data_IF_898386863608
#
_entry.id   IF_898386863608
#
_cell.length_a   1.000
_cell.length_b   1.000
_cell.length_c   1.000
_cell.angle_alpha   90.00
_cell.angle_beta   90.00
_cell.angle_gamma   90.00
#
_symmetry.space_group_name_H-M   'P 1'
#
loop_
_entity.id
_entity.type
_entity.pdbx_description
1 polymer ?
#
# COMPACT_ATOMS: atom_id res chain seq x y z
N UNK A 1 -4.13 -53.18 7.98
CA UNK A 1 -3.19 -52.59 7.18
C UNK A 1 -4.49 -52.01 6.42
N UNK A 2 -5.60 -51.01 7.59
CA UNK A 2 -6.55 -50.58 6.71
C UNK A 2 -5.92 -49.60 5.65
N UNK A 3 -6.14 -50.05 4.51
CA UNK A 3 -6.04 -49.02 3.02
C UNK A 3 -7.04 -47.75 3.35
N UNK A 4 -6.92 -46.62 3.31
CA UNK A 4 -7.60 -45.27 2.69
C UNK A 4 -7.84 -44.89 2.00
N UNK A 5 -9.28 -45.41 1.79
CA UNK A 5 -9.85 -45.09 0.54
C UNK A 5 -10.02 -43.98 -0.27
N UNK A 6 -9.05 -43.79 -1.34
CA UNK A 6 -8.87 -42.55 -2.33
C UNK A 6 -10.00 -42.35 -2.50
N UNK A 7 -11.09 -41.47 -2.15
CA UNK A 7 -12.07 -40.86 -2.83
C UNK A 7 -12.31 -40.38 -3.96
N UNK A 8 -12.38 -41.05 -4.91
CA UNK A 8 -12.28 -40.39 -6.63
C UNK A 8 -13.56 -39.54 -6.74
N UNK A 9 -13.46 -38.13 -6.47
CA UNK A 9 -14.47 -37.26 -6.50
C UNK A 9 -14.33 -36.15 -5.16
N UNK A 10 -13.81 -36.15 -4.67
CA UNK A 10 -13.57 -35.39 -3.51
C UNK A 10 -12.18 -34.32 -3.54
N UNK A 11 -12.08 -34.19 -4.37
CA UNK A 11 -10.30 -33.88 -4.95
C UNK A 11 -11.20 -32.54 -6.00
N UNK A 12 -12.27 -33.11 -6.83
CA UNK A 12 -12.56 -31.81 -8.23
C UNK A 12 -13.32 -30.44 -7.37
N UNK A 13 -14.49 -31.12 -6.58
CA UNK A 13 -15.50 -30.19 -5.74
C UNK A 13 -15.05 -29.33 -5.20
N UNK A 14 -13.34 -29.67 -4.09
CA UNK A 14 -12.25 -29.00 -3.22
C UNK A 14 -11.64 -27.71 -4.52
N UNK A 15 -11.31 -28.73 -5.38
CA UNK A 15 -10.49 -27.86 -6.56
C UNK A 15 -11.02 -26.25 -6.76
N UNK A 16 -12.36 -27.04 -7.10
CA UNK A 16 -13.47 -25.88 -7.97
C UNK A 16 -13.39 -24.53 -6.94
N UNK A 17 -13.70 -24.60 -5.51
CA UNK A 17 -14.14 -24.05 -4.55
C UNK A 17 -12.57 -22.96 -4.26
N UNK A 18 -11.34 -23.63 -4.37
CA UNK A 18 -9.82 -22.84 -4.21
C UNK A 18 -10.14 -22.01 -5.53
N UNK A 19 -10.09 -22.78 -6.86
CA UNK A 19 -10.01 -22.31 -7.80
C UNK A 19 -10.79 -20.73 -7.58
N UNK A 20 -12.54 -20.49 -7.31
CA UNK A 20 -12.87 -19.43 -7.55
C UNK A 20 -12.75 -18.79 -6.75
N UNK A 21 -11.78 -18.61 -5.21
CA UNK A 21 -11.62 -18.14 -4.21
C UNK A 21 -10.29 -17.35 -5.12
N UNK A 22 -9.07 -17.75 -5.84
CA UNK A 22 -8.31 -17.45 -6.18
C UNK A 22 -8.52 -16.14 -7.62
N UNK A 23 -9.38 -16.90 -8.44
CA UNK A 23 -10.48 -16.10 -9.41
C UNK A 23 -10.50 -14.75 -9.29
N UNK A 24 -11.37 -14.48 -7.83
CA UNK A 24 -12.09 -13.24 -7.12
C UNK A 24 -10.98 -12.72 -6.64
N UNK A 25 -9.86 -13.02 -6.05
CA UNK A 25 -8.78 -12.71 -5.83
C UNK A 25 -7.69 -12.05 -6.72
N UNK A 26 -7.47 -12.73 -8.04
CA UNK A 26 -6.88 -12.32 -8.66
C UNK A 26 -7.35 -10.72 -9.35
N UNK A 27 -8.75 -10.82 -9.93
CA UNK A 27 -9.70 -9.69 -10.51
C UNK A 27 -9.09 -8.52 -9.32
N UNK A 28 -9.09 -8.84 -8.26
CA UNK A 28 -9.32 -7.59 -7.21
C UNK A 28 -7.59 -6.77 -7.20
N UNK A 29 -6.88 -7.92 -7.22
CA UNK A 29 -4.89 -7.67 -7.63
C UNK A 29 -5.02 -7.02 -8.89
N UNK A 30 -5.36 -7.62 -9.90
CA UNK A 30 -5.22 -6.66 -11.08
C UNK A 30 -6.03 -5.24 -11.32
N UNK A 31 -6.82 -4.80 -10.76
CA UNK A 31 -7.24 -3.56 -10.65
C UNK A 31 -6.67 -2.68 -9.81
N UNK A 32 -6.28 -3.08 -8.32
CA UNK A 32 -5.19 -2.36 -7.61
C UNK A 32 -4.06 -2.29 -8.19
N UNK A 33 -3.27 -3.31 -8.73
CA UNK A 33 -1.99 -3.17 -9.14
C UNK A 33 -2.30 -2.65 -10.90
N UNK A 34 -3.07 -2.65 -11.29
CA UNK A 34 -3.54 -1.97 -12.52
C UNK A 34 -2.88 0.00 -12.20
N UNK A 35 -3.72 -0.11 -11.34
CA UNK A 35 -3.83 1.79 -10.73
C UNK A 35 -2.72 1.87 -10.53
N UNK A 36 -1.62 1.23 -9.52
CA UNK A 36 -0.71 1.89 -9.00
C UNK A 36 0.30 1.67 -10.51
N UNK A 37 0.35 0.76 -11.34
CA UNK A 37 1.51 1.10 -12.44
C UNK A 37 0.72 2.20 -13.57
N UNK A 38 -0.15 2.05 -13.58
CA UNK A 38 -0.46 3.20 -14.65
C UNK A 38 0.00 4.63 -14.10
N UNK A 39 -0.28 4.93 -12.47
CA UNK A 39 -0.03 5.91 -12.09
C UNK A 39 1.77 6.08 -11.57
N UNK A 40 2.30 5.43 -11.39
CA UNK A 40 3.54 5.05 -12.31
C UNK A 40 4.15 5.46 -13.35
N UNK A 41 3.67 4.43 -13.94
CA UNK A 41 4.04 5.31 -15.49
C UNK A 41 3.74 6.20 -16.26
N UNK A 42 2.20 7.29 -15.31
CA UNK A 42 2.02 8.58 -15.82
C UNK A 42 3.04 9.45 -15.16
N UNK A 43 3.19 9.12 -13.93
CA UNK A 43 4.48 9.96 -12.85
C UNK A 43 5.91 10.03 -13.98
N UNK A 44 6.33 8.64 -14.41
CA UNK A 44 7.53 8.69 -15.23
C UNK A 44 7.37 9.41 -16.57
N UNK A 45 6.48 9.11 -17.00
CA UNK A 45 5.64 9.76 -18.24
C UNK A 45 5.75 10.78 -18.53
N UNK A 46 5.46 11.40 -17.31
CA UNK A 46 5.56 13.05 -16.70
C UNK A 46 7.20 13.92 -16.76
N UNK A 47 7.53 12.77 -15.76
CA UNK A 47 9.26 13.06 -15.32
C UNK A 47 9.83 13.20 -16.56
N UNK A 48 9.81 12.14 -17.25
CA UNK A 48 10.39 11.84 -19.16
C UNK A 48 9.73 13.22 -20.25
N UNK A 49 8.83 13.29 -19.99
CA UNK A 49 7.94 14.52 -21.42
C UNK A 49 9.05 15.66 -20.15
N UNK A 50 9.08 15.83 -19.79
CA UNK A 50 9.57 17.52 -19.07
C UNK A 50 8.32 18.08 -18.61
N UNK A 51 7.42 17.70 -17.94
CA UNK A 51 5.83 18.40 -17.10
C UNK A 51 6.67 19.06 -15.89
N UNK A 52 7.24 19.35 -15.92
CA UNK A 52 7.61 20.26 -14.73
C UNK A 52 6.91 19.81 -13.44
N UNK A 53 7.70 18.49 -12.64
CA UNK A 53 7.45 18.10 -11.56
C UNK A 53 7.84 19.11 -10.44
N UNK A 54 7.97 20.34 -10.79
CA UNK A 54 8.12 21.26 -9.91
C UNK A 54 6.94 22.16 -9.42
N UNK A 55 5.89 21.52 -9.46
CA UNK A 55 4.81 22.01 -8.79
C UNK A 55 4.43 20.74 -7.57
N UNK A 56 5.28 19.39 -7.84
CA UNK A 56 4.86 18.61 -7.00
C UNK A 56 5.96 18.46 -6.32
N UNK A 57 7.13 18.98 -6.56
CA UNK A 57 8.87 19.65 -5.97
C UNK A 57 8.39 20.78 -4.82
N UNK A 58 7.45 21.32 -4.93
CA UNK A 58 6.93 22.67 -4.53
C UNK A 58 6.18 22.05 -3.10
N UNK A 59 5.36 21.28 -3.27
CA UNK A 59 4.48 20.74 -2.26
C UNK A 59 4.80 19.75 -1.80
N UNK A 60 5.87 19.23 -2.45
CA UNK A 60 6.96 18.30 -1.39
C UNK A 60 7.82 19.49 -0.18
N UNK A 61 7.84 20.15 -0.78
CA UNK A 61 8.88 21.34 0.00
C UNK A 61 8.01 21.80 1.38
N UNK A 62 6.77 21.93 0.58
CA UNK A 62 6.13 22.74 2.00
C UNK A 62 5.31 21.62 2.73
N UNK A 63 5.45 20.53 2.71
CA UNK A 63 5.00 19.31 3.39
C UNK A 63 6.47 19.04 4.37
N UNK A 64 7.58 18.95 3.80
CA UNK A 64 8.60 18.69 4.69
C UNK A 64 8.54 19.88 5.99
N UNK A 65 8.77 21.31 5.06
CA UNK A 65 8.72 22.13 6.27
C UNK A 65 7.62 22.16 7.38
N UNK A 66 6.78 21.96 6.70
CA UNK A 66 5.23 21.92 7.82
C UNK A 66 5.78 20.37 8.93
N UNK A 67 6.35 19.30 8.97
CA UNK A 67 6.63 18.59 9.20
C UNK A 67 8.15 18.31 9.76
N UNK A 68 9.04 19.29 9.43
CA UNK A 68 10.03 19.61 10.65
C UNK A 68 9.95 20.54 11.56
N UNK A 69 8.52 21.88 11.08
CA UNK A 69 7.84 22.70 12.15
C UNK A 69 7.10 21.86 13.24
N UNK A 70 6.46 21.14 13.03
CA UNK A 70 6.00 20.04 13.80
C UNK A 70 6.60 18.96 14.36
N UNK A 71 7.58 18.99 14.35
CA UNK A 71 8.68 18.03 14.72
C UNK A 71 9.59 18.80 15.98
N UNK A 72 9.78 20.26 15.71
CA UNK A 72 10.16 21.17 16.17
C UNK A 72 8.89 21.66 17.78
N UNK A 73 8.14 21.68 17.29
CA UNK A 73 6.81 22.28 18.49
C UNK A 73 6.75 20.77 19.13
N UNK A 74 6.97 19.77 18.98
CA UNK A 74 6.77 18.06 19.66
C UNK A 74 8.21 17.57 20.10
N UNK A 75 9.06 18.44 20.24
CA UNK A 75 10.06 18.08 20.75
C UNK A 75 10.13 17.47 22.23
N UNK A 76 11.02 16.63 22.79
CA UNK A 76 10.96 15.90 24.03
C UNK A 76 10.97 16.69 25.21
N UNK A 77 11.07 17.94 25.23
CA UNK A 77 11.12 19.09 25.86
C UNK A 77 9.70 19.77 26.23
N UNK A 78 9.00 19.67 24.79
CA UNK A 78 7.38 19.66 25.10
C UNK A 78 6.66 18.40 26.06
N UNK A 79 7.29 17.19 26.19
CA UNK A 79 6.45 16.60 27.18
C UNK A 79 6.98 16.17 28.18
N UNK A 80 8.27 16.93 28.64
CA UNK A 80 9.05 16.88 30.06
C UNK A 80 8.48 17.95 30.82
N UNK A 81 8.41 19.03 30.07
CA UNK A 81 7.44 20.71 30.51
C UNK A 81 6.15 20.58 31.08
N UNK A 82 5.14 19.54 31.25
CA UNK A 82 4.27 19.37 31.38
C UNK A 82 3.85 17.88 33.12
N UNK A 83 5.38 17.33 33.36
CA UNK A 83 5.63 16.73 34.46
C UNK A 83 5.60 17.03 35.70
N UNK A 84 5.65 18.37 35.76
CA UNK A 84 5.96 19.10 37.03
C UNK A 84 4.95 20.16 37.32
N UNK A 85 3.48 19.92 37.01
CA UNK A 85 2.52 20.84 37.33
C UNK A 85 1.25 19.52 37.98
N UNK A 86 1.88 19.26 39.47
CA UNK A 86 1.28 18.91 40.73
C UNK A 86 2.32 18.48 41.78
#
# INVERSE_FOLDING_TARGET
MQGKRRQSGQAMTEYIIVVALVAVAAIAVYQYFGQVLRAQTAAMARELSGEDGSAQVKQAQGAAGKAAAQAKARTLKSFTGNAGAK
#
